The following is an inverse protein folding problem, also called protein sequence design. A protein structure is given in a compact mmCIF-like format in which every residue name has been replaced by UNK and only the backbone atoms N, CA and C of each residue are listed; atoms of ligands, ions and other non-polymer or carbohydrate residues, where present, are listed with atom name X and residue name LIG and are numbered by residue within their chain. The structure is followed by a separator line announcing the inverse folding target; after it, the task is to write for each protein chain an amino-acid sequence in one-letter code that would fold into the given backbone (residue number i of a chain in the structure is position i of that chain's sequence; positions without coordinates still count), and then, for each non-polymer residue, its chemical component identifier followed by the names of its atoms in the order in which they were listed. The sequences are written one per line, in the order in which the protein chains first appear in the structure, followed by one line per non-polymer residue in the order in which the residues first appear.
data_IF_581916101867
#
_entry.id   IF_581916101867
#
_cell.length_a   1.000
_cell.length_b   1.000
_cell.length_c   1.000
_cell.angle_alpha   90.00
_cell.angle_beta   90.00
_cell.angle_gamma   90.00
#
_symmetry.space_group_name_H-M   'P 1'
#
loop_
_entity.id
_entity.type
_entity.pdbx_description
1 polymer ?
#
# COMPACT_ATOMS: atom_id res chain seq x y z
N UNK A 1 -47.29 -19.03 4.38
CA UNK A 1 -46.94 -17.81 4.79
C UNK A 1 -45.01 -18.71 4.94
N UNK A 2 -44.21 -18.42 3.88
CA UNK A 2 -42.84 -18.86 4.75
C UNK A 2 -42.32 -17.49 4.98
N UNK A 3 -41.84 -18.18 6.48
CA UNK A 3 -41.11 -17.38 7.18
C UNK A 3 -39.58 -17.58 6.70
N UNK A 4 -39.34 -16.75 5.99
CA UNK A 4 -37.86 -15.94 5.61
C UNK A 4 -37.69 -15.71 7.24
N UNK A 5 -36.26 -16.41 7.58
CA UNK A 5 -35.95 -16.02 8.72
C UNK A 5 -34.75 -15.28 8.01
N UNK A 6 -34.93 -13.78 7.89
CA UNK A 6 -33.59 -12.94 7.27
C UNK A 6 -32.61 -13.08 9.13
N UNK A 7 -31.64 -13.74 8.81
CA UNK A 7 -30.92 -12.89 9.41
C UNK A 7 -30.42 -11.69 9.43
N UNK A 8 -30.46 -10.57 10.60
CA UNK A 8 -30.34 -9.58 10.18
C UNK A 8 -28.84 -9.39 11.53
N UNK A 9 -28.23 -9.19 10.50
CA UNK A 9 -26.21 -9.25 10.97
C UNK A 9 -26.97 -7.48 11.62
N UNK A 10 -26.38 -7.90 12.77
CA UNK A 10 -26.55 -6.24 13.75
C UNK A 10 -25.02 -5.91 12.86
N UNK A 11 -24.72 -4.53 12.89
CA UNK A 11 -23.91 -4.13 12.35
C UNK A 11 -22.36 -4.23 12.65
N UNK A 12 -22.58 -4.67 13.96
CA UNK A 12 -20.98 -4.90 15.09
C UNK A 12 -20.42 -6.78 14.45
N UNK A 13 -20.87 -6.85 13.51
CA UNK A 13 -20.77 -8.95 13.42
C UNK A 13 -20.64 -8.47 12.15
N UNK A 14 -21.07 -7.27 11.08
CA UNK A 14 -20.41 -7.29 9.77
C UNK A 14 -18.97 -7.42 9.23
N UNK A 15 -18.28 -8.66 8.69
CA UNK A 15 -17.12 -8.69 8.32
C UNK A 15 -16.52 -6.95 7.57
N UNK A 16 -17.34 -6.35 7.00
CA UNK A 16 -16.99 -4.83 6.85
C UNK A 16 -16.95 -3.62 7.81
N UNK A 17 -17.36 -3.85 8.95
CA UNK A 17 -17.05 -3.12 10.03
C UNK A 17 -15.77 -3.34 10.84
N UNK A 18 -15.74 -4.64 10.79
CA UNK A 18 -14.31 -5.26 11.73
C UNK A 18 -13.42 -4.31 10.68
N UNK A 19 -13.12 -4.98 9.56
CA UNK A 19 -12.28 -4.33 8.49
C UNK A 19 -11.66 -2.91 8.41
N UNK A 20 -13.12 -2.26 8.15
CA UNK A 20 -12.71 -0.82 8.60
C UNK A 20 -12.43 -0.39 9.46
N UNK A 21 -12.67 -0.89 11.02
CA UNK A 21 -11.85 -0.99 11.98
C UNK A 21 -10.53 -0.82 12.21
N UNK A 22 -9.97 -2.28 11.69
CA UNK A 22 -8.51 -2.12 11.30
C UNK A 22 -8.05 -0.88 10.42
N UNK A 23 -8.50 -0.79 9.56
CA UNK A 23 -8.03 0.09 8.61
C UNK A 23 -7.63 1.34 9.62
N UNK A 24 -9.12 1.77 10.19
CA UNK A 24 -8.76 2.97 10.70
C UNK A 24 -7.83 3.35 10.96
N UNK A 25 -7.87 2.16 12.10
CA UNK A 25 -6.76 2.31 13.48
C UNK A 25 -5.13 2.36 12.57
N UNK A 26 -5.03 1.60 11.17
CA UNK A 26 -3.63 1.58 10.70
C UNK A 26 -3.83 3.15 9.86
N UNK A 27 -4.84 4.08 9.44
CA UNK A 27 -5.26 5.02 8.83
C UNK A 27 -4.26 5.87 10.51
N UNK A 28 -4.54 5.94 11.40
CA UNK A 28 -4.55 6.47 12.85
C UNK A 28 -3.32 6.67 13.22
N UNK A 29 -2.64 5.62 12.90
CA UNK A 29 -1.03 5.12 13.10
C UNK A 29 -0.31 5.75 11.95
N UNK A 30 -0.61 6.01 10.62
CA UNK A 30 0.29 6.50 9.74
C UNK A 30 0.21 7.70 9.79
N UNK A 31 -1.06 8.53 10.01
CA UNK A 31 -1.68 9.77 10.38
C UNK A 31 -0.53 10.35 11.24
N UNK A 32 -0.09 9.65 12.75
CA UNK A 32 0.63 9.58 13.89
C UNK A 32 1.85 9.81 13.62
N UNK A 33 2.91 9.01 12.49
CA UNK A 33 4.14 8.85 11.84
C UNK A 33 4.33 9.94 11.17
N UNK A 34 3.09 10.72 9.97
CA UNK A 34 3.24 11.79 9.33
C UNK A 34 3.24 12.82 10.17
N UNK A 35 2.79 12.62 11.32
CA UNK A 35 2.89 14.41 11.63
C UNK A 35 4.06 14.29 12.37
N UNK A 36 4.92 12.86 12.97
CA UNK A 36 6.10 12.77 13.51
C UNK A 36 7.16 13.31 12.36
N UNK A 37 7.18 12.83 11.09
CA UNK A 37 7.87 13.37 9.91
C UNK A 37 8.31 14.65 9.64
N UNK A 38 6.83 15.18 9.55
CA UNK A 38 6.43 16.88 9.60
C UNK A 38 7.58 17.74 10.63
N UNK A 39 7.89 17.16 11.66
CA UNK A 39 8.44 17.54 12.80
C UNK A 39 10.08 17.30 12.63
N UNK A 40 10.12 16.47 12.19
CA UNK A 40 12.01 16.22 12.05
C UNK A 40 12.37 16.58 11.03
N UNK A 41 13.47 17.91 11.55
CA UNK A 41 14.68 18.22 10.79
C UNK A 41 15.00 17.32 9.61
N UNK A 42 15.44 17.96 8.68
CA UNK A 42 16.21 17.26 7.32
C UNK A 42 17.74 17.20 7.75
N UNK A 43 18.04 17.16 8.60
CA UNK A 43 19.31 16.85 8.99
C UNK A 43 19.97 15.46 9.62
N UNK A 44 19.46 14.41 9.41
CA UNK A 44 19.76 12.72 9.07
C UNK A 44 18.98 11.66 8.53
N UNK A 45 19.91 10.39 8.35
CA UNK A 45 19.11 9.61 7.86
C UNK A 45 18.01 8.99 8.45
N UNK A 46 17.07 9.24 9.38
CA UNK A 46 16.42 8.80 10.06
C UNK A 46 15.04 9.50 8.85
N UNK A 47 15.29 10.58 8.65
CA UNK A 47 14.35 11.15 7.66
C UNK A 47 13.69 10.08 6.50
N UNK A 48 15.14 10.04 5.92
CA UNK A 48 15.18 8.95 4.96
C UNK A 48 13.75 7.47 5.43
N UNK A 49 14.60 6.78 6.61
CA UNK A 49 13.55 5.46 6.91
C UNK A 49 12.18 5.79 7.37
N UNK A 50 11.78 6.55 7.86
CA UNK A 50 10.11 7.19 8.21
C UNK A 50 9.73 7.54 7.05
N UNK A 51 10.38 8.19 5.93
CA UNK A 51 9.76 8.63 4.84
C UNK A 51 9.37 7.27 4.01
N UNK A 52 10.45 5.93 3.91
CA UNK A 52 10.16 4.78 3.56
C UNK A 52 8.96 3.90 4.16
N UNK A 53 8.82 3.81 5.64
CA UNK A 53 7.62 3.30 6.23
C UNK A 53 6.42 3.81 5.93
N UNK A 54 5.97 5.49 5.92
CA UNK A 54 4.96 6.33 5.89
C UNK A 54 4.78 5.52 4.28
N UNK A 55 5.72 5.82 3.37
CA UNK A 55 5.43 5.58 1.95
C UNK A 55 4.45 3.74 1.81
N UNK A 56 5.23 2.98 2.39
CA UNK A 56 4.99 1.84 2.64
C UNK A 56 3.95 1.19 3.09
N UNK A 57 3.02 2.46 4.68
CA UNK A 57 2.39 2.22 4.62
C UNK A 57 1.20 3.05 3.64
N UNK A 58 0.85 3.88 3.26
CA UNK A 58 0.28 4.14 2.50
C UNK A 58 -0.17 3.44 1.51
N UNK A 59 1.04 2.60 0.69
CA UNK A 59 0.63 1.63 -0.44
C UNK A 59 -0.47 0.31 0.19
N UNK A 60 0.63 -0.34 1.38
CA UNK A 60 -0.27 -1.28 2.31
C UNK A 60 -1.92 -0.85 2.40
N UNK A 61 -2.61 0.36 3.29
CA UNK A 61 -3.82 0.97 3.03
C UNK A 61 -4.75 0.84 1.95
N UNK A 62 -3.65 2.11 0.95
CA UNK A 62 -4.71 2.01 -0.45
C UNK A 62 -4.70 0.55 -0.99
N UNK A 63 -4.23 -0.70 -0.49
CA UNK A 63 -4.28 -1.48 -1.18
C UNK A 63 -5.75 -2.21 -0.44
N UNK A 64 -5.86 -2.02 0.67
CA UNK A 64 -6.88 -2.85 1.66
C UNK A 64 -8.12 -2.48 1.39
N UNK A 65 -7.92 -0.76 1.11
CA UNK A 65 -8.87 0.25 0.84
C UNK A 65 -9.61 -0.18 -0.19
N UNK A 66 -8.75 -0.45 -1.33
CA UNK A 66 -9.37 -0.59 -2.53
C UNK A 66 -9.76 -2.22 -2.88
N UNK A 67 -9.51 -3.30 -2.01
CA UNK A 67 -9.64 -4.37 -2.15
C UNK A 67 -11.29 -4.30 -1.23
N UNK A 68 -11.35 -3.53 -0.27
CA UNK A 68 -12.25 -3.05 0.61
C UNK A 68 -13.96 -2.75 -0.37
N UNK A 69 -12.93 -1.83 -1.45
CA UNK A 69 -13.81 -1.49 -2.60
C UNK A 69 -14.53 -2.47 -3.62
N UNK A 70 -13.76 -3.26 -3.68
CA UNK A 70 -14.30 -4.71 -4.89
C UNK A 70 -15.24 -5.20 -4.18
N UNK A 71 -15.10 -5.51 -2.85
CA UNK A 71 -15.99 -6.39 -1.71
C UNK A 71 -17.59 -5.41 -2.42
N UNK A 72 -17.49 -4.25 -1.97
CA UNK A 72 -18.26 -3.17 -2.04
C UNK A 72 -18.97 -3.74 -3.40
N UNK A 73 -18.54 -3.57 -4.53
CA UNK A 73 -19.15 -3.39 -5.45
C UNK A 73 -19.71 -4.81 -6.03
N UNK A 74 -19.37 -6.16 -5.43
CA UNK A 74 -19.70 -7.81 -5.38
C UNK A 74 -20.96 -7.24 -5.09
N UNK A 75 -20.86 -6.76 -3.71
CA UNK A 75 -22.20 -6.56 -3.06
C UNK A 75 -23.33 -6.32 -3.61
N UNK A 76 -23.16 -4.92 -4.12
CA UNK A 76 -23.87 -4.00 -5.18
C UNK A 76 -24.62 -4.58 -6.00
N UNK A 77 -24.04 -5.88 -6.52
CA UNK A 77 -24.57 -6.52 -7.59
C UNK A 77 -25.61 -7.09 -7.46
N UNK A 78 -26.24 -7.72 -6.22
CA UNK A 78 -26.80 -8.07 -5.63
C UNK A 78 -27.24 -8.48 -3.78
N UNK A 79 -28.12 -6.53 -3.55
CA UNK A 79 -27.62 -6.17 -2.49
C UNK A 79 -29.06 -7.13 -1.59
N UNK A 80 -29.90 -7.88 -2.18
CA UNK A 80 -30.90 -8.42 -1.23
C UNK A 80 -30.43 -10.23 -0.47
N UNK A 81 -29.27 -10.48 -1.75
CA UNK A 81 -28.72 -11.80 -1.25
C UNK A 81 -27.40 -11.38 -0.03
N UNK A 82 -26.97 -10.61 -0.39
CA UNK A 82 -26.53 -10.06 1.09
C UNK A 82 -27.42 -9.53 2.48
N UNK A 83 -28.36 -8.85 2.25
CA UNK A 83 -29.56 -8.72 3.39
C UNK A 83 -29.06 -7.22 3.42
N UNK A 84 -28.38 -6.30 2.30
CA UNK A 84 -27.69 -4.89 2.88
C UNK A 84 -28.55 -3.92 1.67
N UNK A 85 -29.16 -3.12 2.54
CA UNK A 85 -29.72 -2.01 1.52
C UNK A 85 -28.85 -0.50 1.40
N UNK A 86 -29.20 0.12 -0.07
CA UNK A 86 -28.78 0.97 -0.54
C UNK A 86 -27.98 2.15 -0.04
N UNK A 87 -28.69 2.77 1.17
CA UNK A 87 -28.30 3.72 2.38
C UNK A 87 -26.83 2.99 3.19
N UNK A 88 -26.78 1.30 3.30
CA UNK A 88 -25.74 0.69 3.91
C UNK A 88 -24.30 1.39 3.07
N UNK A 89 -24.41 0.27 1.71
CA UNK A 89 -23.95 0.23 0.80
C UNK A 89 -23.39 1.45 0.52
N UNK A 90 -24.12 2.82 0.31
CA UNK A 90 -23.72 4.35 -0.32
C UNK A 90 -22.59 4.76 1.27
N UNK A 91 -23.25 4.31 2.11
CA UNK A 91 -21.72 4.91 3.86
C UNK A 91 -21.10 3.99 3.50
N UNK A 92 -21.20 2.68 2.61
CA UNK A 92 -19.33 2.31 2.84
C UNK A 92 -18.65 2.53 1.71
N UNK A 93 -19.10 3.24 0.41
CA UNK A 93 -18.54 3.68 -0.88
C UNK A 93 -18.04 4.94 -0.33
N UNK A 94 -18.89 6.04 0.63
CA UNK A 94 -18.50 7.01 0.81
C UNK A 94 -16.91 7.14 1.99
N UNK A 95 -17.15 5.79 3.03
CA UNK A 95 -16.14 5.81 4.03
C UNK A 95 -14.95 5.42 2.91
N UNK A 96 -14.87 4.32 2.15
CA UNK A 96 -13.75 4.16 1.03
C UNK A 96 -13.51 5.13 0.61
N UNK A 97 -14.06 5.95 -0.58
CA UNK A 97 -13.61 7.36 -0.78
C UNK A 97 -12.44 8.34 -0.43
N UNK A 98 -13.66 8.15 1.08
CA UNK A 98 -12.72 9.13 1.94
C UNK A 98 -10.98 8.71 2.50
N UNK A 99 -11.40 7.45 2.79
CA UNK A 99 -10.21 6.73 3.63
C UNK A 99 -9.24 6.96 2.23
N UNK A 100 -9.08 6.40 0.79
CA UNK A 100 -8.75 6.67 -0.08
C UNK A 100 -7.98 7.67 -0.06
N UNK A 101 -8.50 9.12 -0.14
CA UNK A 101 -8.60 10.18 -0.72
C UNK A 101 -7.37 11.24 0.84
N UNK A 102 -7.47 10.07 1.77
CA UNK A 102 -7.33 10.64 3.30
C UNK A 102 -5.44 10.49 2.76
N UNK A 103 -5.27 8.68 2.36
CA UNK A 103 -4.03 8.38 2.05
C UNK A 103 -3.57 9.05 1.27
N UNK A 104 -3.88 8.99 0.05
CA UNK A 104 -3.60 9.74 -1.38
C UNK A 104 -2.84 10.95 -1.08
N UNK A 105 -3.73 11.99 0.25
CA UNK A 105 -2.95 13.34 0.53
C UNK A 105 -1.81 12.88 0.86
N UNK A 106 -1.74 12.60 2.00
CA UNK A 106 -0.53 12.23 2.77
C UNK A 106 0.76 11.59 2.11
N UNK A 107 0.39 10.25 1.07
CA UNK A 107 1.30 9.83 0.19
C UNK A 107 1.99 11.26 -0.57
N UNK A 108 0.83 11.87 -1.40
CA UNK A 108 1.80 13.26 -2.12
C UNK A 108 2.10 14.19 -1.24
N UNK A 109 1.89 14.35 0.14
CA UNK A 109 2.78 15.32 0.73
C UNK A 109 4.42 14.69 0.71
N UNK A 110 4.22 13.48 1.45
CA UNK A 110 5.71 12.95 1.65
C UNK A 110 6.41 13.14 0.64
N UNK A 111 5.82 12.48 -0.49
CA UNK A 111 6.81 12.64 -2.18
C UNK A 111 7.19 14.22 -2.17
N UNK A 112 6.00 15.29 -1.76
CA UNK A 112 6.39 16.27 -2.22
C UNK A 112 7.61 16.63 -1.49
N UNK A 113 7.67 16.48 0.02
CA UNK A 113 8.60 16.68 0.98
C UNK A 113 9.97 16.42 0.27
N UNK A 114 10.09 14.72 -0.09
CA UNK A 114 11.17 14.32 -0.18
C UNK A 114 12.03 15.00 -1.57
N UNK A 115 10.99 15.60 -2.51
CA UNK A 115 11.78 16.24 -3.79
C UNK A 115 12.34 17.45 -3.03
N UNK A 116 11.42 18.13 -2.32
CA UNK A 116 12.39 19.46 -1.59
C UNK A 116 13.40 19.48 -0.89
N UNK A 117 13.65 18.52 -0.17
CA UNK A 117 15.42 17.98 0.10
C UNK A 117 16.13 17.07 -0.47
N UNK A 118 15.91 16.59 -1.84
CA UNK A 118 16.21 16.04 -2.58
C UNK A 118 17.04 17.21 -3.48
N UNK A 119 16.28 18.19 -3.90
CA UNK A 119 16.17 19.75 -4.57
C UNK A 119 17.34 20.64 -4.18
N UNK A 120 17.58 21.16 -2.64
CA UNK A 120 18.03 21.51 -2.15
C UNK A 120 19.72 20.82 -1.68
N UNK A 121 19.87 19.81 -1.76
CA UNK A 121 20.85 18.66 -1.84
C UNK A 121 21.53 19.35 -3.25
N UNK A 122 20.97 19.10 -3.86
CA UNK A 122 21.46 19.30 -5.28
C UNK A 122 22.17 20.87 -5.92
N UNK A 123 21.07 21.37 -5.61
CA UNK A 123 20.88 23.03 -6.03
C UNK A 123 22.41 23.55 -4.87
N UNK A 124 22.86 23.15 -4.11
CA UNK A 124 23.82 23.36 -2.90
C UNK A 124 25.11 23.17 -3.67
N UNK A 125 25.12 22.14 -4.34
CA UNK A 125 26.25 21.80 -5.17
C UNK A 125 26.47 22.60 -6.55
N UNK A 126 25.42 22.03 -7.14
CA UNK A 126 25.12 22.91 -8.69
C UNK A 126 25.69 24.79 -8.85
N UNK A 127 24.99 25.10 -7.82
CA UNK A 127 24.88 26.63 -7.80
C UNK A 127 26.45 27.02 -7.10
N UNK A 128 27.25 26.35 -6.09
CA UNK A 128 28.39 26.47 -6.05
C UNK A 128 29.59 26.33 -7.23
N UNK A 129 29.03 25.10 -7.72
CA UNK A 129 30.13 25.15 -9.10
C UNK A 129 30.30 26.13 -10.18
N UNK A 130 28.81 26.73 -10.35
CA UNK A 130 28.90 27.97 -11.21
C UNK A 130 29.20 29.10 -10.56
N UNK A 131 29.29 29.36 -9.36
CA UNK A 131 29.72 30.50 -8.92
C UNK A 131 30.98 30.84 -8.74
N UNK A 132 31.89 29.62 -8.29
CA UNK A 132 33.12 29.23 -8.48
C UNK A 132 33.98 29.19 -9.60
N UNK A 133 33.07 29.06 -10.60
CA UNK A 133 33.94 29.22 -12.02
C UNK A 133 33.38 30.74 -12.92
N UNK A 134 32.43 31.44 -12.42
CA UNK A 134 32.85 33.13 -12.66
C UNK A 134 34.08 33.70 -11.76
N UNK A 135 34.37 33.57 -10.98
CA UNK A 135 35.43 34.69 -10.50
C UNK A 135 36.93 34.32 -10.82
N UNK A 136 37.28 33.62 -11.54
CA UNK A 136 38.53 33.30 -12.36
C UNK A 136 38.74 33.57 -13.56
N UNK A 137 38.03 35.05 -13.83
CA UNK A 137 38.21 35.65 -15.02
C UNK A 137 39.23 36.87 -14.82
N UNK A 138 39.40 37.19 -13.71
CA UNK A 138 40.56 38.15 -13.85
C UNK A 138 41.53 38.28 -12.60
N UNK A 139 42.71 37.75 -12.87
CA UNK A 139 43.81 37.79 -12.38
C UNK A 139 44.23 36.54 -12.24
N UNK A 140 44.86 36.11 -13.52
CA UNK A 140 46.19 34.93 -13.03
C UNK A 140 47.12 34.93 -13.98
N UNK A 141 47.97 35.84 -13.51
CA UNK A 141 49.39 35.68 -13.79
C UNK A 141 50.81 35.31 -12.76
N UNK A 142 50.49 35.36 -11.64
CA UNK A 142 51.42 34.59 -11.01
C UNK A 142 50.90 34.10 -9.71
N UNK A 143 50.30 33.12 -9.63
CA UNK A 143 50.14 32.64 -7.93
C UNK A 143 49.36 30.53 -8.95
N UNK A 144 50.24 30.47 -9.80
CA UNK A 144 49.18 29.66 -10.10
C UNK A 144 49.81 27.68 -9.56
N UNK A 145 50.89 27.44 -9.00
CA UNK A 145 51.55 26.36 -8.82
C UNK A 145 51.36 25.64 -7.10
N UNK A 146 50.73 26.89 -6.36
CA UNK A 146 50.19 26.42 -4.91
C UNK A 146 48.41 25.75 -5.38
N UNK A 147 47.92 26.34 -6.21
CA UNK A 147 46.25 26.08 -6.43
C UNK A 147 45.70 24.93 -7.23
N UNK A 148 46.74 24.75 -7.75
CA UNK A 148 47.02 23.20 -8.46
C UNK A 148 47.13 21.83 -8.14
N UNK A 149 48.00 21.65 -7.09
CA UNK A 149 47.70 20.75 -6.00
C UNK A 149 46.53 20.64 -5.17
N UNK A 150 46.46 21.69 -4.29
CA UNK A 150 45.17 21.59 -3.47
C UNK A 150 43.47 21.24 -4.42
N UNK A 151 43.74 21.47 -5.30
CA UNK A 151 42.24 21.15 -6.68
C UNK A 151 42.52 19.44 -6.92
N UNK A 152 44.10 18.80 -7.01
CA UNK A 152 44.05 17.48 -7.21
C UNK A 152 42.99 16.53 -5.99
N UNK A 153 43.82 16.71 -4.79
CA UNK A 153 43.63 16.60 -3.55
C UNK A 153 42.22 16.79 -3.20
N UNK A 154 41.18 17.53 -3.35
CA UNK A 154 40.17 17.95 -3.63
C UNK A 154 39.04 17.08 -4.16
N UNK A 155 39.80 16.78 -5.81
CA UNK A 155 38.50 16.40 -6.23
C UNK A 155 39.15 14.65 -6.51
N UNK A 156 40.79 14.07 -5.73
CA UNK A 156 40.48 12.74 -5.40
C UNK A 156 39.78 12.54 -4.38
N UNK A 157 39.86 12.85 -3.16
CA UNK A 157 38.69 12.94 -1.83
C UNK A 157 37.18 13.20 -2.70
N UNK A 158 36.76 13.65 -3.00
CA UNK A 158 35.41 13.86 -3.35
C UNK A 158 35.08 12.68 -4.37
N UNK A 159 36.01 12.33 -5.46
CA UNK A 159 35.79 11.24 -6.30
C UNK A 159 35.76 10.05 -5.57
N UNK A 160 36.91 9.66 -4.62
CA UNK A 160 36.70 8.52 -3.69
C UNK A 160 35.11 8.09 -2.76
N UNK A 161 34.85 9.68 -2.07
CA UNK A 161 33.87 9.76 -1.90
C UNK A 161 32.08 9.09 -2.58
N UNK A 162 32.52 9.49 -3.64
CA UNK A 162 31.26 8.96 -4.66
C UNK A 162 31.59 7.80 -5.30
N UNK A 163 32.54 6.90 -5.61
CA UNK A 163 32.94 5.78 -5.45
C UNK A 163 32.06 4.95 -4.60
N UNK A 164 32.46 5.22 -3.19
CA UNK A 164 31.90 4.89 -1.44
C UNK A 164 30.33 4.79 -1.75
N UNK A 165 29.80 6.19 -2.18
CA UNK A 165 28.16 6.08 -2.21
C UNK A 165 27.44 5.59 -3.46
N UNK A 166 28.14 5.09 -4.45
CA UNK A 166 27.79 4.38 -5.66
C UNK A 166 27.95 3.21 -5.19
N UNK A 167 28.62 2.78 -4.79
CA UNK A 167 29.10 1.20 -3.99
C UNK A 167 28.24 0.63 -2.98
N UNK A 168 27.72 1.63 -2.13
CA UNK A 168 26.63 0.93 -0.82
C UNK A 168 25.53 1.27 -1.57
N UNK A 169 24.63 1.71 -3.25
CA UNK A 169 23.99 2.05 -3.88
C UNK A 169 23.74 0.79 -4.40
N UNK A 170 24.70 0.05 -5.04
CA UNK A 170 25.00 -1.30 -5.59
C UNK A 170 24.39 -1.89 -4.32
N UNK A 171 25.18 -2.03 -3.31
CA UNK A 171 25.03 -3.35 -2.28
C UNK A 171 23.19 -3.22 -1.30
N UNK A 172 22.76 -1.97 -1.71
CA UNK A 172 21.49 -2.01 -1.41
C UNK A 172 20.39 -2.32 -2.29
N UNK A 173 20.59 -2.36 -3.44
CA UNK A 173 20.07 -2.54 -4.90
C UNK A 173 20.45 -3.99 -5.08
N UNK A 174 21.42 -4.74 -4.49
CA UNK A 174 21.22 -6.27 -4.98
C UNK A 174 20.85 -6.57 -3.30
N UNK A 175 20.14 -6.07 -2.29
CA UNK A 175 19.36 -6.88 -1.26
C UNK A 175 18.02 -6.63 -1.59
N UNK A 176 17.65 -5.33 -2.32
CA UNK A 176 16.42 -4.89 -2.53
C UNK A 176 15.97 -5.94 -3.67
N UNK A 177 16.98 -6.46 -4.66
CA UNK A 177 16.87 -7.93 -5.37
C UNK A 177 16.64 -9.11 -5.13
N UNK A 178 17.43 -9.30 -4.25
CA UNK A 178 16.95 -10.28 -3.34
C UNK A 178 15.80 -10.41 -2.39
N UNK A 179 15.24 -9.32 -2.34
CA UNK A 179 13.96 -9.26 -1.28
C UNK A 179 12.66 -9.16 -2.40
N UNK A 180 12.79 -8.72 -3.50
CA UNK A 180 11.87 -9.38 -4.84
C UNK A 180 11.72 -10.89 -5.19
N UNK A 181 12.68 -11.28 -5.28
CA UNK A 181 13.07 -12.61 -5.24
C UNK A 181 11.97 -13.66 -4.54
N UNK A 182 12.29 -13.50 -2.97
CA UNK A 182 11.77 -13.80 -2.30
C UNK A 182 10.06 -13.49 -2.12
N UNK A 183 9.74 -12.31 -2.61
CA UNK A 183 8.23 -12.31 -2.34
C UNK A 183 7.74 -12.88 -3.69
N UNK A 184 8.67 -13.11 -4.84
CA UNK A 184 8.39 -13.58 -6.17
C UNK A 184 7.93 -14.90 -5.27
N UNK A 185 8.90 -15.79 -5.16
CA UNK A 185 8.89 -17.21 -4.18
C UNK A 185 7.46 -17.55 -3.54
N UNK A 186 6.67 -15.89 -2.76
CA UNK A 186 6.31 -16.40 -1.69
C UNK A 186 4.50 -15.93 -2.73
N UNK A 187 4.75 -14.82 -3.50
CA UNK A 187 3.78 -14.75 -4.45
C UNK A 187 3.09 -16.18 -5.23
N UNK A 188 4.29 -17.06 -5.98
CA UNK A 188 3.74 -18.43 -6.45
C UNK A 188 3.19 -19.44 -5.59
N UNK A 189 4.06 -19.30 -4.27
CA UNK A 189 3.15 -20.26 -3.00
C UNK A 189 1.87 -19.97 -2.85
N UNK A 190 1.20 -18.49 -2.98
CA UNK A 190 0.47 -18.09 -2.83
C UNK A 190 -0.84 -18.71 -3.68
N UNK A 191 -0.15 -18.30 -5.43
CA UNK A 191 -1.12 -18.78 -6.26
C UNK A 191 -1.20 -20.26 -6.36
N UNK A 192 -0.63 -21.04 -5.69
CA UNK A 192 -0.71 -22.19 -5.70
C UNK A 192 -1.68 -22.97 -4.77
N UNK A 193 -1.66 -22.30 -3.76
CA UNK A 193 -2.82 -22.23 -2.62
C UNK A 193 -4.17 -21.80 -2.90
N UNK A 194 -4.35 -21.08 -3.54
CA UNK A 194 -5.21 -20.29 -4.15
C UNK A 194 -6.13 -21.50 -5.08
N UNK A 195 -5.48 -21.68 -6.00
CA UNK A 195 -5.88 -23.01 -6.96
C UNK A 195 -6.02 -24.45 -6.35
N UNK A 196 -5.36 -24.42 -5.18
CA UNK A 196 -5.72 -25.16 -4.48
C UNK A 196 -7.23 -25.47 -3.78
N UNK A 197 -7.39 -24.18 -3.23
CA UNK A 197 -8.58 -23.54 -2.62
C UNK A 197 -9.92 -23.35 -3.82
N UNK A 198 -9.28 -22.90 -4.78
CA UNK A 198 -10.70 -23.34 -5.68
C UNK A 198 -10.89 -24.67 -6.07
N UNK A 199 -10.34 -25.80 -6.21
CA UNK A 199 -10.70 -27.15 -6.46
C UNK A 199 -11.39 -27.77 -5.14
N UNK A 200 -11.00 -26.87 -3.53
CA UNK A 200 -12.15 -27.64 -2.64
C UNK A 200 -13.09 -26.64 -2.59
N UNK A 201 -13.28 -25.57 -3.18
CA UNK A 201 -14.56 -25.42 -3.18
C UNK A 201 -15.57 -25.74 -3.97
N UNK A 202 -14.95 -26.28 -4.98
CA UNK A 202 -15.84 -26.58 -5.95
C UNK A 202 -16.42 -27.90 -5.66
N UNK A 203 -15.39 -29.07 -5.03
CA UNK A 203 -15.74 -29.90 -4.29
C UNK A 203 -16.48 -30.10 -3.44
N UNK A 204 -16.44 -29.05 -2.56
CA UNK A 204 -17.73 -28.70 -1.30
C UNK A 204 -18.83 -28.02 -2.05
N UNK A 205 -18.69 -27.37 -3.40
CA UNK A 205 -19.80 -27.39 -4.28
C UNK A 205 -20.50 -28.89 -4.49
N UNK A 206 -19.97 -29.88 -5.47
CA UNK A 206 -20.83 -30.99 -5.68
C UNK A 206 -21.33 -31.32 -4.35
N UNK A 207 -20.78 -31.90 -3.06
CA UNK A 207 -21.19 -32.26 -1.88
C UNK A 207 -22.31 -31.32 -1.60
N UNK A 208 -22.74 -30.11 -1.48
CA UNK A 208 -23.65 -29.46 -0.88
C UNK A 208 -24.55 -29.80 -2.36
N UNK A 209 -24.37 -29.40 -3.45
CA UNK A 209 -25.67 -29.97 -4.33
C UNK A 209 -26.17 -31.34 -4.46
N UNK A 210 -25.46 -32.40 -4.02
CA UNK A 210 -25.46 -33.95 -3.65
C UNK A 210 -26.47 -34.02 -2.69
N UNK A 211 -26.41 -33.16 -1.93
CA UNK A 211 -26.77 -33.23 0.16
C UNK A 211 -28.28 -32.32 -0.61
N UNK A 212 -28.46 -31.36 -1.32
CA UNK A 212 -29.71 -30.45 -1.60
C UNK A 212 -30.44 -31.89 -2.24
N UNK A 213 -30.20 -32.28 -3.22
CA UNK A 213 -30.98 -33.34 -4.19
C UNK A 213 -31.21 -34.42 -3.33
N UNK A 214 -30.43 -34.65 -1.96
CA UNK A 214 -31.10 -35.62 -0.96
C UNK A 214 -31.95 -35.08 0.26
N UNK A 215 -31.98 -33.95 0.13
CA UNK A 215 -32.71 -33.03 1.23
C UNK A 215 -34.25 -32.49 0.18
N UNK A 216 -34.27 -31.86 -0.87
CA UNK A 216 -35.08 -31.83 -2.01
C UNK A 216 -35.90 -33.41 -2.04
N UNK A 217 -35.43 -34.55 -2.18
CA UNK A 217 -35.79 -36.33 -2.06
C UNK A 217 -36.79 -36.34 -1.05
N UNK A 218 -36.09 -35.95 0.46
CA UNK A 218 -37.21 -35.98 1.44
C UNK A 218 -37.89 -35.11 1.68
N UNK A 219 -38.37 -33.67 0.98
CA UNK A 219 -39.18 -32.89 1.23
C UNK A 219 -40.21 -33.12 0.14
N UNK A 220 -40.23 -33.76 -0.93
CA UNK A 220 -41.10 -34.38 -1.89
C UNK A 220 -41.74 -35.17 -1.27
N UNK A 221 -41.55 -36.08 -0.34
CA UNK A 221 -42.35 -36.99 0.12
C UNK A 221 -43.11 -36.54 1.88
N UNK A 222 -43.37 -35.41 1.69
CA UNK A 222 -43.87 -34.80 2.88
C UNK A 222 -44.18 -34.02 2.45
N UNK A 223 -45.42 -33.99 0.80
CA UNK A 223 -46.64 -33.53 0.90
C UNK A 223 -47.91 -34.23 1.44
N UNK A 224 -48.92 -33.45 2.15
CA UNK A 224 -49.47 -33.98 2.99
C UNK A 224 -50.83 -34.70 2.47
N UNK A 225 -51.45 -35.80 2.37
CA UNK A 225 -52.22 -36.81 2.30
C UNK A 225 -53.70 -35.66 2.18
N UNK A 226 -54.22 -35.24 0.89
CA UNK A 226 -55.57 -34.69 0.90
C UNK A 226 -56.47 -35.87 1.49
N UNK A 227 -56.73 -35.43 2.11
CA UNK A 227 -58.19 -36.02 2.58
C UNK A 227 -59.18 -35.61 1.76
N UNK A 228 -60.09 -35.78 1.07
CA UNK A 228 -60.87 -35.61 0.09
C UNK A 228 -62.15 -36.19 1.03
N UNK A 229 -63.22 -35.36 1.03
CA UNK A 229 -64.45 -36.03 1.58
C UNK A 229 -65.26 -37.20 1.40
#
# INVERSE_FOLDING_TARGET
VCYIIRYRMSSAQDPFYIVKEEIQESIDKLQSTFHQWEHIYPDGGEQSHITKELLAGCESIEWQVDELDKTIAVAAKDPAWYGIHEVELEKRRRWTGTARTQVRNMKKAVVAGKELNGKNTSTATGAHRELMRLQNSHQADRSNQYAAANNDDFISSESDRQLLLIKQQDEELDELSASVERIGGVGLTIHDELLAQEKIIDDLGLEMDSTSNRLDFVQVYHLPVVTCD
#
